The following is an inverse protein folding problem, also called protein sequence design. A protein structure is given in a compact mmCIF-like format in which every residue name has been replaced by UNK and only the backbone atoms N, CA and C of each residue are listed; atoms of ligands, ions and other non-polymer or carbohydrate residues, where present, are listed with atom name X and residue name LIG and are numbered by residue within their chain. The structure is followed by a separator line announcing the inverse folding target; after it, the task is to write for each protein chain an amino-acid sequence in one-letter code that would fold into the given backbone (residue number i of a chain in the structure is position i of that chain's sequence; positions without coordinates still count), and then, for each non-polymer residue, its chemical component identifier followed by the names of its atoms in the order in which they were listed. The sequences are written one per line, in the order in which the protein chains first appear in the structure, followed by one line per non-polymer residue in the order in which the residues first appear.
data_IF_231851982919
#
_entry.id   IF_231851982919
#
_cell.length_a   1.000
_cell.length_b   1.000
_cell.length_c   1.000
_cell.angle_alpha   90.00
_cell.angle_beta   90.00
_cell.angle_gamma   90.00
#
_symmetry.space_group_name_H-M   'P 1'
#
loop_
_entity.id
_entity.type
_entity.pdbx_description
1 polymer ?
#
# COMPACT_ATOMS: atom_id res chain seq x y z
N UNK A 1 -2.36 1.31 22.02
CA UNK A 1 -2.81 -0.05 21.76
C UNK A 1 -3.15 -0.82 23.01
N UNK A 2 -1.89 -0.60 23.85
CA UNK A 2 -2.37 -1.65 25.40
C UNK A 2 -3.34 -1.02 26.39
N UNK A 3 -3.69 0.01 26.03
CA UNK A 3 -4.55 0.71 27.44
C UNK A 3 -5.76 1.07 26.58
N UNK A 4 -5.39 2.02 25.40
CA UNK A 4 -6.87 2.62 24.90
C UNK A 4 -7.60 1.89 23.93
N UNK A 5 -7.29 0.67 23.49
CA UNK A 5 -7.18 -0.53 22.07
C UNK A 5 -7.65 0.40 21.13
N UNK A 6 -8.56 -0.57 20.20
CA UNK A 6 -8.78 0.29 19.14
C UNK A 6 -9.31 1.56 18.81
N UNK A 7 -10.55 1.48 19.78
CA UNK A 7 -11.15 2.48 19.37
C UNK A 7 -10.21 4.39 19.96
N UNK A 8 -9.63 4.19 21.17
CA UNK A 8 -8.49 4.90 21.00
C UNK A 8 -7.20 5.34 19.99
N UNK A 9 -7.17 4.20 19.35
CA UNK A 9 -6.41 4.12 18.37
C UNK A 9 -7.02 5.10 16.94
N UNK A 10 -8.62 4.67 17.07
CA UNK A 10 -8.91 5.24 15.62
C UNK A 10 -8.71 6.72 15.87
N UNK A 11 -9.83 7.24 16.84
CA UNK A 11 -9.77 8.51 17.33
C UNK A 11 -8.62 9.18 17.24
N UNK A 12 -7.40 8.93 18.01
CA UNK A 12 -5.98 9.48 17.81
C UNK A 12 -5.77 9.76 16.63
N UNK A 13 -6.33 8.71 15.51
CA UNK A 13 -5.68 8.84 14.05
C UNK A 13 -6.28 9.41 12.83
N UNK A 14 -7.26 10.02 13.35
CA UNK A 14 -8.09 11.22 13.04
C UNK A 14 -7.39 12.77 13.51
N UNK A 15 -6.90 12.80 14.01
CA UNK A 15 -5.54 13.99 14.64
C UNK A 15 -4.38 13.70 13.93
N UNK A 16 -4.06 12.64 14.05
CA UNK A 16 -2.61 11.97 13.30
C UNK A 16 -2.89 12.46 11.59
N UNK A 17 -3.85 11.76 10.98
CA UNK A 17 -3.99 12.49 9.51
C UNK A 17 -3.85 13.32 9.26
N UNK A 18 -4.92 14.70 9.64
CA UNK A 18 -5.00 15.89 9.83
C UNK A 18 -3.74 17.03 9.80
N UNK A 19 -2.71 16.35 10.98
CA UNK A 19 -1.60 16.88 11.12
C UNK A 19 -0.93 16.16 9.71
N UNK A 20 -0.43 15.11 9.61
CA UNK A 20 0.29 14.38 8.54
C UNK A 20 0.06 14.85 7.21
N UNK A 21 -1.12 15.01 6.61
CA UNK A 21 -1.68 15.78 5.46
C UNK A 21 -1.33 17.01 5.45
N UNK A 22 -1.90 17.97 6.19
CA UNK A 22 -1.11 19.17 7.18
C UNK A 22 0.80 19.34 6.74
N UNK A 23 1.27 18.51 7.28
CA UNK A 23 2.31 18.73 7.49
C UNK A 23 2.71 18.45 6.08
N UNK A 24 2.80 17.64 5.39
CA UNK A 24 2.65 17.25 3.56
C UNK A 24 2.91 18.65 3.27
N UNK A 25 1.55 18.78 3.23
CA UNK A 25 1.06 20.19 2.53
C UNK A 25 2.36 21.79 2.82
N UNK A 26 2.16 21.95 4.53
CA UNK A 26 2.73 23.19 4.71
C UNK A 26 4.38 22.86 4.11
N UNK A 27 5.05 21.67 4.27
CA UNK A 27 6.68 21.50 3.80
C UNK A 27 6.65 22.16 2.66
N UNK A 28 5.68 21.55 1.48
CA UNK A 28 5.93 21.28 0.52
C UNK A 28 5.51 22.41 -0.10
N UNK A 29 4.72 23.53 0.45
CA UNK A 29 4.29 24.99 0.18
C UNK A 29 5.54 25.85 0.46
N UNK A 30 6.58 25.73 1.72
CA UNK A 30 7.43 26.28 2.16
C UNK A 30 8.43 26.29 0.91
N UNK A 31 8.89 24.62 0.76
CA UNK A 31 9.86 24.48 -0.17
C UNK A 31 9.64 25.14 -1.74
N UNK A 32 8.51 25.81 -1.82
CA UNK A 32 8.30 26.35 -3.50
C UNK A 32 8.62 27.39 -3.45
N UNK A 33 8.30 28.38 -2.07
CA UNK A 33 8.04 29.80 -1.59
C UNK A 33 9.75 30.04 -1.11
N UNK A 34 10.74 28.88 -0.61
CA UNK A 34 11.86 29.44 -0.32
C UNK A 34 12.74 30.37 -1.07
N UNK A 35 13.50 31.52 -0.77
CA UNK A 35 13.98 32.47 -1.90
C UNK A 35 14.90 32.05 -2.64
N UNK A 36 15.63 30.78 -2.67
CA UNK A 36 16.43 30.50 -4.06
C UNK A 36 15.33 29.63 -4.80
N UNK A 37 13.71 29.48 -4.87
CA UNK A 37 12.68 29.71 -5.80
C UNK A 37 11.72 30.74 -6.35
N UNK A 38 11.56 31.50 -5.22
CA UNK A 38 11.04 32.58 -5.37
C UNK A 38 9.43 32.11 -5.73
N UNK A 39 8.98 31.32 -5.09
CA UNK A 39 8.01 30.97 -5.63
C UNK A 39 7.77 29.70 -7.04
N UNK A 40 6.22 29.57 -7.34
CA UNK A 40 6.27 28.26 -8.09
C UNK A 40 6.71 28.91 -9.81
N UNK A 41 6.80 29.55 -10.29
CA UNK A 41 7.80 30.07 -11.30
C UNK A 41 8.80 29.71 -11.20
N UNK A 42 9.99 30.14 -10.19
CA UNK A 42 11.03 29.71 -10.20
C UNK A 42 11.55 28.14 -9.47
N UNK A 43 10.44 27.42 -8.86
CA UNK A 43 10.76 26.09 -8.64
C UNK A 43 10.50 25.80 -9.80
N UNK A 44 9.65 25.51 -10.67
CA UNK A 44 9.41 24.91 -12.09
C UNK A 44 10.40 25.37 -13.15
N UNK A 45 10.67 26.22 -12.91
CA UNK A 45 11.92 26.87 -14.12
C UNK A 45 13.37 25.81 -13.87
N UNK A 46 13.93 25.76 -12.57
CA UNK A 46 15.12 25.20 -12.03
C UNK A 46 14.22 23.79 -12.15
N UNK A 47 13.51 23.23 -11.54
CA UNK A 47 13.25 21.97 -11.53
C UNK A 47 13.03 21.24 -13.71
N UNK A 48 12.75 22.26 -14.46
CA UNK A 48 12.74 21.71 -15.65
C UNK A 48 14.67 21.75 -15.96
N UNK A 49 15.36 22.69 -15.69
CA UNK A 49 16.92 22.70 -15.68
C UNK A 49 17.36 21.34 -14.90
N UNK A 50 17.05 20.16 -14.08
CA UNK A 50 17.64 19.23 -13.48
C UNK A 50 17.85 17.89 -15.14
N UNK A 51 18.78 17.60 -14.79
CA UNK A 51 18.82 16.00 -15.74
C UNK A 51 18.17 15.29 -16.39
N UNK A 52 17.80 14.87 -17.22
CA UNK A 52 16.48 14.17 -17.74
C UNK A 52 15.84 12.92 -16.99
N UNK A 53 17.38 12.21 -16.62
CA UNK A 53 17.46 11.24 -15.77
C UNK A 53 16.05 11.49 -14.37
N UNK A 54 16.33 12.68 -14.18
CA UNK A 54 14.80 12.91 -12.94
C UNK A 54 13.90 13.12 -13.13
N UNK A 55 13.64 13.34 -14.72
CA UNK A 55 12.18 14.06 -15.42
C UNK A 55 11.39 13.02 -16.02
N UNK A 56 12.34 11.77 -16.28
CA UNK A 56 11.56 11.29 -17.48
C UNK A 56 12.21 9.66 -16.85
N UNK A 57 10.94 8.61 -17.57
CA UNK A 57 10.96 7.21 -17.48
C UNK A 57 12.37 6.90 -18.31
N UNK A 58 12.99 6.18 -18.33
CA UNK A 58 14.38 6.01 -19.27
C UNK A 58 13.99 4.67 -20.10
N UNK A 59 12.96 4.03 -19.91
CA UNK A 59 12.84 2.75 -20.92
C UNK A 59 11.79 1.87 -20.33
N UNK A 60 10.96 1.50 -21.00
CA UNK A 60 9.64 0.44 -20.64
C UNK A 60 10.26 -1.18 -19.96
N UNK A 61 11.49 -1.34 -19.94
CA UNK A 61 11.63 -2.39 -19.82
C UNK A 61 13.42 -2.77 -20.08
N UNK A 62 14.20 -3.38 -18.74
CA UNK A 62 16.03 -3.73 -18.89
C UNK A 62 15.62 -5.48 -19.20
N UNK A 63 16.83 -5.81 -20.08
CA UNK A 63 16.47 -6.98 -20.17
C UNK A 63 17.86 -8.21 -19.27
N UNK A 64 18.33 -7.17 -18.82
CA UNK A 64 19.35 -6.97 -17.38
C UNK A 64 18.66 -7.48 -16.34
N UNK A 65 19.73 -7.04 -15.46
CA UNK A 65 19.11 -7.16 -13.80
C UNK A 65 19.24 -5.34 -13.58
N UNK A 66 18.29 -5.25 -12.96
CA UNK A 66 17.86 -4.04 -12.23
C UNK A 66 17.94 -3.19 -13.68
N UNK A 67 18.64 -1.75 -13.14
CA UNK A 67 18.87 -0.43 -14.29
C UNK A 67 19.47 -0.79 -15.42
N UNK A 68 19.39 -0.62 -16.57
CA UNK A 68 20.70 -0.37 -17.62
C UNK A 68 21.51 0.29 -17.28
N UNK A 69 22.38 0.27 -17.41
CA UNK A 69 24.11 0.81 -17.11
C UNK A 69 24.01 2.42 -17.03
N UNK A 70 24.48 3.23 -16.62
CA UNK A 70 24.11 4.67 -16.37
C UNK A 70 22.74 4.84 -15.91
N UNK A 71 21.67 4.15 -16.16
CA UNK A 71 19.99 4.97 -16.07
C UNK A 71 19.76 4.26 -14.83
N UNK A 72 18.95 5.45 -14.23
CA UNK A 72 17.92 4.81 -12.98
C UNK A 72 17.35 3.54 -12.86
N UNK A 73 16.98 2.89 -12.29
CA UNK A 73 15.95 1.40 -11.77
C UNK A 73 14.94 1.35 -12.34
N UNK A 74 14.31 2.67 -12.27
CA UNK A 74 12.97 2.73 -12.73
C UNK A 74 12.59 3.41 -14.10
N UNK A 75 12.48 1.96 -14.57
CA UNK A 75 11.85 1.82 -15.67
C UNK A 75 10.44 1.76 -15.75
N UNK A 76 9.54 1.42 -16.81
CA UNK A 76 7.99 1.52 -16.56
C UNK A 76 7.55 0.42 -15.82
N UNK A 77 8.17 -1.04 -16.39
CA UNK A 77 7.46 -2.44 -15.76
C UNK A 77 8.12 -2.06 -14.20
N UNK A 78 9.42 -1.53 -14.02
CA UNK A 78 9.59 -1.44 -12.56
C UNK A 78 8.82 -0.51 -11.87
N UNK A 79 8.09 0.67 -12.06
CA UNK A 79 7.21 1.37 -11.44
C UNK A 79 5.53 0.50 -11.44
N UNK A 80 5.43 -0.39 -12.68
CA UNK A 80 4.12 -0.60 -12.22
C UNK A 80 4.31 -2.26 -11.32
N UNK A 81 5.17 -2.78 -11.45
CA UNK A 81 5.28 -3.87 -10.37
C UNK A 81 5.69 -3.39 -9.00
N UNK A 82 6.40 -2.32 -8.79
CA UNK A 82 6.71 -1.92 -7.56
C UNK A 82 5.34 -1.41 -6.95
N UNK A 83 4.55 -0.73 -7.63
CA UNK A 83 3.00 -0.19 -7.48
C UNK A 83 2.51 -1.38 -6.73
N UNK A 84 2.14 -2.67 -7.95
CA UNK A 84 1.86 -4.05 -7.16
C UNK A 84 2.04 -4.46 -6.09
N UNK A 85 3.50 -4.33 -5.54
CA UNK A 85 4.35 -4.54 -4.59
C UNK A 85 3.49 -4.08 -3.07
N UNK A 86 3.33 -2.61 -3.63
CA UNK A 86 2.63 -2.02 -2.52
C UNK A 86 0.76 -2.03 -2.06
N UNK A 87 0.31 -3.04 -2.89
CA UNK A 87 -0.73 -3.32 -2.84
C UNK A 87 -0.94 -4.24 -1.77
N UNK A 88 0.22 -5.25 -1.54
CA UNK A 88 0.28 -6.07 -0.73
C UNK A 88 0.20 -5.45 0.69
N UNK A 89 0.36 -4.52 1.24
CA UNK A 89 -0.06 -4.19 2.11
C UNK A 89 -1.58 -4.26 2.42
N UNK A 90 -2.33 -4.22 1.78
CA UNK A 90 -3.77 -4.84 2.07
C UNK A 90 -4.02 -6.29 2.56
N UNK A 91 -3.00 -6.84 1.97
CA UNK A 91 -2.96 -8.25 2.40
C UNK A 91 -2.78 -8.53 3.62
N UNK A 92 -2.79 -7.41 4.39
CA UNK A 92 -2.10 -7.75 6.03
C UNK A 92 -3.85 -7.42 6.44
N UNK A 93 -4.05 -8.01 7.66
CA UNK A 93 -5.17 -8.16 8.21
C UNK A 93 -5.69 -6.74 9.24
N UNK A 94 -4.76 -5.54 9.32
CA UNK A 94 -4.41 -4.82 9.81
C UNK A 94 -5.39 -4.00 9.43
N UNK A 95 -5.44 -3.86 8.46
CA UNK A 95 -6.76 -2.90 7.73
C UNK A 95 -8.32 -3.85 7.57
N UNK A 96 -8.22 -4.79 7.18
CA UNK A 96 -9.72 -5.34 7.52
C UNK A 96 -10.05 -5.68 8.84
N UNK A 97 -9.30 -6.16 10.01
CA UNK A 97 -9.83 -5.67 11.42
C UNK A 97 -10.61 -4.85 11.46
N UNK A 98 -9.56 -3.53 10.94
CA UNK A 98 -10.66 -2.44 11.44
C UNK A 98 -11.97 -2.11 10.49
N UNK A 99 -11.83 -2.63 9.40
CA UNK A 99 -13.09 -2.81 8.36
C UNK A 99 -14.49 -3.49 9.64
N UNK A 100 -14.07 -4.66 10.04
CA UNK A 100 -14.82 -5.16 10.49
C UNK A 100 -15.38 -4.41 12.31
N UNK A 101 -14.88 -3.42 12.42
CA UNK A 101 -15.15 -2.74 13.48
C UNK A 101 -15.59 -1.09 13.18
N UNK A 102 -16.09 -1.26 12.05
CA UNK A 102 -17.08 -0.19 11.53
C UNK A 102 -18.63 -0.34 11.90
N UNK A 103 -19.14 0.59 12.70
CA UNK A 103 -20.73 0.18 12.81
C UNK A 103 -21.49 0.49 11.51
N UNK A 104 -20.81 0.90 10.49
CA UNK A 104 -21.35 0.92 9.46
C UNK A 104 -20.70 1.18 8.03
N UNK A 105 -20.74 0.25 7.18
CA UNK A 105 -20.01 0.57 5.59
C UNK A 105 -20.35 1.70 4.56
N UNK A 106 -21.68 2.34 4.87
CA UNK A 106 -21.84 3.46 4.10
C UNK A 106 -20.81 4.20 3.84
N UNK A 107 -19.60 4.85 4.76
CA UNK A 107 -18.72 5.77 4.31
C UNK A 107 -17.71 5.37 3.81
N UNK A 108 -17.42 4.16 3.53
CA UNK A 108 -15.92 3.50 2.81
C UNK A 108 -15.70 3.81 1.56
N UNK A 109 -16.92 3.85 0.43
CA UNK A 109 -16.83 4.31 -1.02
C UNK A 109 -16.59 5.33 -0.94
N UNK A 110 -17.16 6.44 -0.13
CA UNK A 110 -16.11 8.05 0.13
C UNK A 110 -15.18 8.19 0.44
N UNK A 111 -14.33 7.26 1.48
CA UNK A 111 -13.21 7.11 2.14
C UNK A 111 -12.38 6.55 1.03
N UNK A 112 -12.62 5.38 -0.26
CA UNK A 112 -11.70 5.04 -1.27
C UNK A 112 -11.84 6.15 -1.84
N UNK A 113 -13.37 6.51 -2.39
CA UNK A 113 -12.69 7.59 -3.73
C UNK A 113 -12.21 9.11 -3.34
N UNK A 114 -12.83 9.39 -2.10
CA UNK A 114 -12.40 10.83 -2.13
C UNK A 114 -11.14 11.03 -1.11
N UNK A 115 -11.27 10.66 -0.23
CA UNK A 115 -9.98 10.65 0.61
C UNK A 115 -9.04 10.13 0.54
N UNK A 116 -8.81 8.93 0.18
CA UNK A 116 -7.63 8.28 -0.11
C UNK A 116 -7.16 8.75 -1.65
N UNK A 117 -7.93 8.82 -2.39
CA UNK A 117 -7.62 9.09 -4.07
C UNK A 117 -7.26 10.62 -4.67
N UNK A 118 -8.18 11.16 -3.87
CA UNK A 118 -8.10 12.70 -3.91
C UNK A 118 -7.27 13.45 -2.78
N UNK A 119 -8.13 13.57 -1.62
CA UNK A 119 -7.17 14.32 -0.38
C UNK A 119 -6.08 13.77 -0.63
N UNK A 120 -5.59 12.58 -0.12
CA UNK A 120 -4.06 12.01 -0.09
C UNK A 120 -3.19 12.03 -1.13
N UNK A 121 -3.85 11.74 -2.24
CA UNK A 121 -3.18 11.63 -3.59
C UNK A 121 -3.29 12.77 -3.52
N UNK A 122 -3.55 14.22 -3.70
CA UNK A 122 -3.38 14.90 -3.87
C UNK A 122 -2.20 15.49 -3.05
N UNK A 123 -2.15 15.46 -1.71
CA UNK A 123 -0.52 16.03 -0.88
C UNK A 123 0.33 15.24 -1.46
N UNK A 124 0.36 14.37 -1.69
CA UNK A 124 1.61 13.05 -2.21
C UNK A 124 1.92 13.46 -3.59
N UNK A 125 1.19 13.81 -4.72
CA UNK A 125 1.25 13.73 -5.91
C UNK A 125 2.07 15.01 -6.35
N UNK A 126 1.70 16.32 -4.88
CA UNK A 126 2.49 17.85 -5.67
C UNK A 126 3.18 18.01 -4.45
N UNK A 127 2.78 17.61 -3.06
CA UNK A 127 3.42 18.38 -2.15
C UNK A 127 5.04 17.52 -1.54
N UNK A 128 4.83 16.06 -1.48
CA UNK A 128 5.93 15.44 -1.88
C UNK A 128 6.62 15.39 -2.55
N UNK A 129 6.41 15.45 -3.83
CA UNK A 129 7.29 15.87 -4.80
C UNK A 129 7.92 16.77 -5.31
N UNK A 130 7.18 18.07 -4.63
CA UNK A 130 8.20 19.66 -4.63
C UNK A 130 9.22 19.09 -3.54
N UNK A 131 8.64 18.67 -2.28
CA UNK A 131 10.12 18.52 -1.62
C UNK A 131 10.92 17.67 -1.90
N UNK A 132 10.93 16.54 -2.54
CA UNK A 132 11.98 15.39 -3.68
C UNK A 132 12.52 16.37 -4.58
N UNK A 133 11.85 17.20 -5.51
CA UNK A 133 12.40 17.43 -6.80
C UNK A 133 13.13 18.81 -6.27
N UNK A 134 12.08 19.98 -4.89
CA UNK A 134 13.15 21.03 -4.87
C UNK A 134 14.43 20.74 -3.85
N UNK A 135 14.36 19.57 -3.19
CA UNK A 135 15.67 19.14 -2.88
C UNK A 135 16.40 18.96 -3.50
N UNK A 136 16.00 18.08 -4.73
CA UNK A 136 16.98 17.33 -5.56
C UNK A 136 17.73 18.99 -6.20
N UNK A 137 17.25 20.33 -6.48
CA UNK A 137 17.57 21.42 -6.86
C UNK A 137 18.73 21.96 -6.51
N UNK A 138 18.23 21.79 -4.56
CA UNK A 138 19.33 22.55 -4.35
C UNK A 138 20.39 21.72 -4.05
N UNK A 139 20.24 20.82 -4.11
CA UNK A 139 21.44 19.10 -4.33
C UNK A 139 22.36 19.83 -5.50
N UNK A 140 21.80 19.71 -6.56
CA UNK A 140 22.79 20.31 -8.13
C UNK A 140 23.06 21.75 -7.89
N UNK A 141 22.71 22.59 -7.46
CA UNK A 141 22.74 24.21 -7.65
C UNK A 141 24.13 24.35 -6.43
N UNK A 142 24.43 23.46 -5.84
CA UNK A 142 25.56 23.49 -4.57
C UNK A 142 25.15 23.95 -3.46
N UNK A 143 24.03 24.10 -2.84
CA UNK A 143 23.46 24.11 -1.52
C UNK A 143 24.46 23.67 -0.50
N UNK A 144 25.14 23.66 0.30
CA UNK A 144 26.33 23.14 1.12
C UNK A 144 25.22 22.42 1.50
N UNK A 145 24.37 22.68 2.85
CA UNK A 145 23.48 21.85 3.61
C UNK A 145 22.74 19.93 2.71
N UNK A 146 22.74 20.82 1.27
CA UNK A 146 21.79 19.73 0.02
C UNK A 146 23.00 18.61 -0.48
N UNK A 147 24.31 18.77 -0.14
CA UNK A 147 25.11 17.92 -0.58
C UNK A 147 25.14 16.76 -0.54
N UNK A 148 24.87 16.43 0.56
CA UNK A 148 24.94 14.42 1.29
C UNK A 148 23.77 14.59 2.13
N UNK A 149 22.76 15.13 1.10
CA UNK A 149 21.33 14.44 1.82
C UNK A 149 21.07 12.98 1.17
N UNK A 150 20.48 12.12 1.64
CA UNK A 150 19.75 10.72 1.50
C UNK A 150 18.22 10.80 1.35
N UNK A 151 17.90 9.87 1.25
CA UNK A 151 15.99 9.35 1.30
C UNK A 151 15.88 9.64 2.55
N UNK A 152 16.25 9.17 3.70
CA UNK A 152 16.39 9.69 4.87
C UNK A 152 16.21 10.65 5.75
N UNK A 153 17.00 11.55 4.91
CA UNK A 153 17.48 13.11 5.40
C UNK A 153 16.87 14.02 4.70
N UNK A 154 16.55 13.69 3.50
CA UNK A 154 15.83 14.91 2.54
C UNK A 154 14.26 16.04 3.28
N UNK A 155 13.83 15.19 4.10
CA UNK A 155 12.82 15.59 4.79
C UNK A 155 12.89 16.27 6.08
N UNK A 156 13.92 15.85 6.84
CA UNK A 156 14.22 16.29 8.37
C UNK A 156 14.97 18.17 7.79
N UNK A 157 16.30 17.71 6.95
CA UNK A 157 16.78 18.76 6.47
C UNK A 157 16.29 20.34 5.97
N UNK A 158 15.31 19.39 4.90
CA UNK A 158 13.93 20.60 4.64
C UNK A 158 13.31 21.42 5.59
N UNK A 159 12.71 20.45 6.43
CA UNK A 159 12.22 20.71 8.39
C UNK A 159 12.91 22.09 8.61
N UNK A 160 14.18 21.74 8.71
CA UNK A 160 14.84 22.78 9.51
C UNK A 160 15.73 23.82 8.94
N UNK A 161 15.49 23.70 7.39
CA UNK A 161 16.26 24.72 6.67
C UNK A 161 15.14 25.83 6.48
N UNK A 162 13.58 25.54 5.97
CA UNK A 162 12.70 26.34 5.38
C UNK A 162 11.35 26.09 6.83
N UNK A 163 11.60 25.78 7.28
CA UNK A 163 10.23 26.47 8.37
C UNK A 163 10.57 27.15 9.03
N UNK A 164 9.63 28.21 10.15
CA UNK A 164 9.92 28.53 11.04
C UNK A 164 9.54 28.17 12.12
N UNK A 165 10.02 28.26 13.48
CA UNK A 165 9.84 27.65 14.51
C UNK A 165 8.85 27.22 15.33
N UNK A 166 7.20 27.68 14.38
CA UNK A 166 6.21 27.17 15.03
C UNK A 166 5.65 26.08 14.17
N UNK A 167 6.16 26.33 12.61
CA UNK A 167 5.58 25.47 11.66
C UNK A 167 6.50 24.15 11.08
N UNK A 168 7.86 24.41 12.15
CA UNK A 168 8.93 23.10 12.45
C UNK A 168 7.99 22.18 13.44
N UNK A 169 7.39 23.18 14.19
CA UNK A 169 6.57 22.24 15.70
C UNK A 169 5.50 21.51 15.13
N UNK A 170 4.71 22.01 14.00
CA UNK A 170 3.61 21.36 13.44
C UNK A 170 3.60 20.38 12.53
N UNK A 171 4.81 20.32 11.83
CA UNK A 171 5.49 19.76 10.59
C UNK A 171 6.01 18.45 11.20
N UNK A 172 7.03 18.79 12.09
CA UNK A 172 7.37 17.75 13.18
C UNK A 172 6.86 16.83 13.79
N UNK A 173 5.36 17.00 14.44
CA UNK A 173 4.23 16.93 15.24
C UNK A 173 3.39 16.36 14.08
N UNK A 174 3.02 16.50 12.93
CA UNK A 174 2.88 15.69 11.53
C UNK A 174 3.83 14.47 10.98
N UNK A 175 5.02 14.29 11.11
CA UNK A 175 5.97 13.22 10.78
C UNK A 175 5.78 12.31 12.33
N UNK A 176 5.59 12.60 13.54
CA UNK A 176 5.58 11.79 14.08
C UNK A 176 4.32 10.86 14.09
N UNK A 177 2.81 12.19 13.98
CA UNK A 177 1.83 10.90 13.70
C UNK A 177 1.83 10.22 12.61
N UNK A 178 2.49 10.71 11.96
CA UNK A 178 2.52 9.52 10.11
C UNK A 178 3.59 7.93 10.85
N UNK A 179 4.44 8.13 11.40
CA UNK A 179 5.14 7.03 12.23
C UNK A 179 4.06 6.10 13.08
N UNK A 180 3.21 6.91 14.15
CA UNK A 180 2.35 6.26 15.36
C UNK A 180 1.13 5.72 14.45
N UNK A 181 0.66 6.74 13.58
CA UNK A 181 -0.43 5.77 12.86
C UNK A 181 -0.51 4.58 12.14
N UNK A 182 1.28 4.03 11.87
CA UNK A 182 1.38 2.93 10.94
C UNK A 182 1.67 2.32 11.80
N UNK A 183 2.07 2.51 12.86
CA UNK A 183 2.92 1.64 14.21
C UNK A 183 1.60 1.01 15.15
N UNK A 184 1.27 1.70 15.38
CA UNK A 184 -0.49 1.34 16.16
C UNK A 184 -1.33 -0.27 15.69
N UNK A 185 -2.01 -0.01 14.73
CA UNK A 185 -2.67 -1.06 14.04
C UNK A 185 -1.99 -1.98 13.83
N UNK A 186 -0.27 -2.24 13.18
CA UNK A 186 0.32 -3.18 13.35
C UNK A 186 0.70 -3.89 14.51
N UNK A 187 0.99 -3.08 15.32
CA UNK A 187 1.32 -3.35 16.86
C UNK A 187 0.01 -4.39 17.45
N UNK A 188 -1.21 -3.79 17.29
CA UNK A 188 -2.89 -4.46 17.83
C UNK A 188 -2.83 -5.25 17.01
N UNK A 189 -3.00 -5.52 15.75
CA UNK A 189 -3.24 -6.52 14.82
C UNK A 189 -1.97 -7.84 14.60
N UNK A 190 -0.86 -7.36 15.41
CA UNK A 190 0.39 -8.48 15.20
C UNK A 190 0.28 -9.50 16.74
N UNK A 191 -0.26 -8.35 18.11
CA UNK A 191 -0.63 -9.33 19.41
C UNK A 191 -1.55 -9.55 19.34
N UNK A 192 -3.06 -9.60 17.93
CA UNK A 192 -4.41 -10.25 18.06
C UNK A 192 -4.05 -11.65 17.02
N UNK A 193 -3.11 -11.51 16.33
CA UNK A 193 -2.73 -12.72 15.24
C UNK A 193 -1.80 -13.37 16.31
N UNK A 194 -0.82 -13.28 17.37
CA UNK A 194 -0.26 -14.37 17.79
C UNK A 194 -1.57 -14.92 19.34
N UNK A 195 -2.34 -13.87 19.27
CA UNK A 195 -3.43 -14.43 20.66
C UNK A 195 -4.02 -15.66 19.96
N UNK A 196 -5.03 -14.69 18.77
CA UNK A 196 -5.92 -15.96 18.40
C UNK A 196 -6.02 -16.90 17.37
N UNK A 197 -4.48 -16.63 16.70
CA UNK A 197 -4.50 -18.25 16.00
C UNK A 197 -3.21 -18.84 16.21
N UNK A 198 -2.12 -18.22 17.52
CA UNK A 198 -1.74 -19.37 18.24
C UNK A 198 -2.29 -19.87 19.85
N UNK A 199 -2.27 -18.69 20.47
CA UNK A 199 -2.29 -18.81 22.14
C UNK A 199 -4.00 -19.14 22.26
N UNK A 200 -4.76 -19.07 22.04
CA UNK A 200 -6.27 -19.24 21.75
C UNK A 200 -6.70 -20.34 21.41
N UNK A 201 -5.87 -20.32 19.77
CA UNK A 201 -6.16 -21.74 19.08
C UNK A 201 -5.34 -23.07 19.40
N UNK A 202 -4.16 -23.17 19.70
CA UNK A 202 -3.31 -23.97 19.71
C UNK A 202 -2.52 -24.20 21.72
N UNK A 203 -3.08 -22.91 22.21
CA UNK A 203 -2.60 -23.37 23.46
C UNK A 203 -3.52 -23.20 24.47
N UNK A 204 -4.24 -22.55 24.47
CA UNK A 204 -5.82 -22.62 25.29
C UNK A 204 -6.60 -23.56 24.34
N UNK A 205 -6.83 -24.21 23.38
CA UNK A 205 -7.22 -25.15 22.74
C UNK A 205 -9.09 -24.46 22.61
N UNK A 206 -8.94 -23.19 22.21
CA UNK A 206 -10.13 -22.40 22.25
C UNK A 206 -10.85 -22.54 23.53
N UNK A 207 -10.31 -22.54 24.68
CA UNK A 207 -11.19 -22.21 26.08
C UNK A 207 -10.73 -20.95 27.06
N UNK A 208 -9.86 -19.91 26.54
CA UNK A 208 -9.40 -18.61 27.02
C UNK A 208 -10.99 -17.88 26.98
N UNK A 209 -10.83 -17.58 28.82
CA UNK A 209 -11.94 -16.42 28.85
C UNK A 209 -12.03 -15.16 28.18
N UNK A 210 -12.93 -14.19 27.86
CA UNK A 210 -12.48 -12.82 27.58
C UNK A 210 -11.37 -12.00 27.93
N UNK A 211 -11.41 -11.65 29.28
CA UNK A 211 -10.69 -11.16 30.34
C UNK A 211 -8.84 -11.96 30.30
N UNK A 212 -9.18 -13.04 29.83
CA UNK A 212 -7.50 -13.56 29.45
C UNK A 212 -6.84 -13.30 28.59
N UNK A 213 -8.18 -13.45 27.17
CA UNK A 213 -7.54 -12.88 25.76
C UNK A 213 -7.35 -11.59 25.92
N UNK A 214 -7.83 -10.30 26.44
CA UNK A 214 -7.83 -9.41 26.61
C UNK A 214 -6.04 -8.71 27.14
N UNK A 215 -5.81 -9.38 28.45
CA UNK A 215 -4.95 -9.64 28.90
C UNK A 215 -3.43 -9.97 28.33
N UNK A 216 -3.72 -11.05 27.78
CA UNK A 216 -2.45 -11.72 27.11
C UNK A 216 -2.45 -10.80 25.66
N UNK A 217 -2.85 -10.42 25.20
CA UNK A 217 -3.24 -9.42 23.84
C UNK A 217 -2.40 -8.65 24.16
N UNK A 218 -2.60 -7.63 25.34
CA UNK A 218 -1.72 -6.93 26.06
C UNK A 218 -0.24 -7.06 26.18
N UNK A 219 0.02 -8.25 26.77
CA UNK A 219 1.54 -8.71 26.89
C UNK A 219 1.77 -9.53 25.82
N UNK A 220 1.58 -9.99 24.90
CA UNK A 220 1.87 -9.80 23.24
C UNK A 220 2.16 -8.76 22.63
N UNK A 221 1.46 -7.61 22.04
CA UNK A 221 1.58 -6.42 21.98
C UNK A 221 2.64 -5.77 22.26
N UNK A 222 3.30 -5.74 23.82
CA UNK A 222 3.91 -5.37 24.41
C UNK A 222 5.27 -6.17 24.42
N UNK A 223 5.23 -6.95 24.21
CA UNK A 223 6.77 -7.86 23.64
C UNK A 223 7.04 -7.65 22.73
N UNK A 224 6.25 -8.01 21.42
CA UNK A 224 6.36 -7.14 19.79
C UNK A 224 7.06 -5.80 20.07
N UNK A 225 6.29 -5.13 20.65
CA UNK A 225 6.81 -3.70 20.65
C UNK A 225 8.54 -3.46 21.30
N UNK A 226 8.69 -3.90 22.17
CA UNK A 226 10.25 -4.32 22.78
C UNK A 226 10.68 -5.08 22.29
N UNK A 227 10.90 -6.04 21.10
CA UNK A 227 11.58 -6.79 20.64
C UNK A 227 11.53 -6.06 19.14
N UNK A 228 10.32 -5.13 18.65
CA UNK A 228 10.65 -4.03 17.26
C UNK A 228 11.67 -2.96 17.91
N UNK A 229 11.63 -2.31 19.16
CA UNK A 229 12.60 -1.53 19.43
C UNK A 229 13.91 -2.09 19.70
N UNK A 230 14.31 -3.13 19.81
CA UNK A 230 15.61 -4.06 20.21
C UNK A 230 16.47 -3.99 18.63
N UNK A 231 15.09 -4.80 17.62
CA UNK A 231 15.97 -4.60 16.43
C UNK A 231 16.16 -3.23 15.68
N UNK A 232 15.52 -2.45 16.31
CA UNK A 232 15.06 -1.11 15.72
C UNK A 232 16.60 -0.19 15.90
N UNK A 233 17.00 -0.19 17.15
CA UNK A 233 18.30 0.17 17.95
C UNK A 233 19.13 -0.45 17.66
N UNK A 234 19.32 -1.57 17.07
CA UNK A 234 20.41 -2.68 16.79
C UNK A 234 20.87 -2.80 15.56
N UNK A 235 20.01 -2.68 14.69
CA UNK A 235 20.52 -3.50 13.07
C UNK A 235 19.67 -3.01 12.06
N UNK A 236 20.10 -0.98 11.78
CA UNK A 236 19.35 -0.34 10.84
C UNK A 236 19.63 -1.31 9.41
N UNK A 237 20.88 -1.79 9.03
CA UNK A 237 20.40 -2.72 7.83
C UNK A 237 19.31 -3.76 7.74
N UNK A 238 18.64 -4.38 8.87
CA UNK A 238 17.48 -4.95 9.29
C UNK A 238 16.64 -4.67 8.72
N UNK A 239 16.03 -3.17 9.19
CA UNK A 239 15.12 -2.45 8.75
C UNK A 239 14.69 -1.95 7.55
N UNK A 240 16.03 -1.60 6.86
CA UNK A 240 15.64 -1.46 5.48
C UNK A 240 14.96 -3.04 4.80
N UNK A 241 15.94 -4.12 4.98
CA UNK A 241 15.14 -5.60 4.02
C UNK A 241 13.95 -6.33 4.50
N UNK A 242 13.83 -5.93 5.49
CA UNK A 242 12.38 -6.21 6.43
C UNK A 242 11.22 -5.55 5.97
N UNK A 243 11.71 -4.14 6.17
CA UNK A 243 10.03 -3.24 5.40
C UNK A 243 10.44 -3.83 3.88
N UNK A 244 11.12 -3.54 3.07
CA UNK A 244 11.07 -3.78 1.20
C UNK A 244 10.64 -4.83 1.75
N UNK A 245 10.79 -6.41 1.87
CA UNK A 245 10.22 -7.56 1.78
C UNK A 245 9.48 -7.55 2.17
N UNK A 246 8.52 -6.89 3.50
CA UNK A 246 7.14 -7.11 3.89
C UNK A 246 5.94 -6.85 2.77
N UNK A 247 6.40 -5.68 1.85
CA UNK A 247 5.42 -5.36 1.03
C UNK A 247 5.52 -6.70 0.03
N UNK A 248 6.25 -6.53 -0.96
CA UNK A 248 6.52 -8.13 -1.13
C UNK A 248 5.78 -9.44 -1.24
N UNK A 249 5.82 -9.56 -0.01
CA UNK A 249 5.65 -10.82 0.63
C UNK A 249 4.15 -10.76 0.34
N UNK A 250 3.49 -9.38 1.46
CA UNK A 250 2.43 -9.20 1.05
C UNK A 250 1.56 -9.37 -0.21
N UNK A 251 2.62 -9.03 -1.11
CA UNK A 251 1.67 -9.05 -2.80
C UNK A 251 1.70 -10.99 -3.26
N UNK A 252 2.95 -11.84 -2.18
CA UNK A 252 2.72 -12.88 -2.59
C UNK A 252 1.50 -13.59 -2.03
N UNK A 253 0.51 -13.10 -1.15
CA UNK A 253 -0.13 -13.51 -0.22
C UNK A 253 -1.11 -13.24 -1.31
N UNK A 254 -1.50 -12.41 -2.71
CA UNK A 254 -2.26 -12.62 -3.58
C UNK A 254 -2.33 -13.46 -4.05
N UNK A 255 -1.90 -14.83 -4.21
CA UNK A 255 -1.80 -16.39 -4.83
C UNK A 255 -2.86 -16.68 -3.76
N UNK A 256 -2.99 -16.67 -2.45
CA UNK A 256 -4.41 -16.93 -2.10
C UNK A 256 -5.70 -16.00 -2.16
N UNK A 257 -5.88 -15.20 -2.30
CA UNK A 257 -6.46 -13.66 -2.31
C UNK A 257 -7.33 -14.44 -3.74
N UNK A 258 -6.51 -14.36 -4.45
CA UNK A 258 -7.37 -14.92 -6.08
C UNK A 258 -7.94 -16.16 -6.38
N UNK A 259 -8.38 -17.17 -5.19
CA UNK A 259 -8.71 -18.31 -4.88
C UNK A 259 -10.30 -17.83 -4.17
N UNK A 260 -9.46 -16.92 -3.30
CA UNK A 260 -11.05 -16.25 -1.92
C UNK A 260 -12.01 -15.27 -2.67
N UNK A 261 -11.39 -14.47 -3.45
CA UNK A 261 -11.97 -13.33 -3.56
C UNK A 261 -12.44 -13.82 -5.36
N UNK A 262 -11.59 -14.01 -6.47
CA UNK A 262 -11.78 -13.95 -7.84
C UNK A 262 -11.90 -15.70 -8.30
N UNK A 263 -12.20 -16.67 -7.01
CA UNK A 263 -12.87 -18.05 -7.50
C UNK A 263 -11.25 -18.88 -7.91
N UNK A 264 -10.20 -18.14 -8.23
CA UNK A 264 -9.57 -18.74 -8.98
C UNK A 264 -9.20 -20.44 -8.37
N UNK A 265 -8.56 -21.51 -9.72
CA UNK A 265 -9.12 -22.74 -8.85
C UNK A 265 -7.69 -23.44 -9.03
N UNK A 266 -6.79 -23.43 -7.84
CA UNK A 266 -6.20 -24.52 -7.41
C UNK A 266 -5.71 -25.19 -6.69
N UNK A 267 -5.28 -26.32 -6.55
CA UNK A 267 -5.36 -27.07 -5.24
C UNK A 267 -4.67 -26.45 -3.67
N UNK A 268 -5.31 -26.71 -2.31
CA UNK A 268 -4.59 -25.95 -1.38
C UNK A 268 -3.68 -26.09 -1.09
N UNK A 269 -3.14 -27.45 -0.93
CA UNK A 269 -1.01 -27.87 -1.22
C UNK A 269 -0.61 -26.71 -2.26
N UNK A 270 -1.11 -26.65 -3.39
CA UNK A 270 -0.83 -25.90 -4.57
C UNK A 270 -0.44 -24.11 -3.95
N UNK A 271 -1.46 -23.68 -3.62
CA UNK A 271 -1.80 -22.48 -2.74
C UNK A 271 -0.62 -22.74 -1.59
N UNK A 272 -0.33 -23.26 -0.79
CA UNK A 272 0.87 -23.29 0.38
C UNK A 272 2.13 -23.50 -0.49
N UNK A 273 2.55 -24.72 -1.23
CA UNK A 273 3.94 -24.29 -1.99
C UNK A 273 4.12 -23.33 -2.69
N UNK A 274 2.76 -22.74 -3.43
CA UNK A 274 3.39 -21.41 -4.24
C UNK A 274 3.54 -20.35 -3.36
N UNK A 275 2.79 -20.10 -2.24
CA UNK A 275 2.98 -18.93 -1.40
C UNK A 275 4.62 -19.34 -1.04
N UNK A 276 5.30 -20.27 -0.74
CA UNK A 276 6.59 -20.37 -0.36
C UNK A 276 7.63 -19.93 -1.37
N UNK A 277 7.33 -21.06 -2.39
CA UNK A 277 8.65 -20.30 -3.55
C UNK A 277 8.42 -19.55 -3.95
N UNK A 278 6.84 -18.86 -3.70
CA UNK A 278 7.13 -17.22 -3.95
C UNK A 278 7.96 -16.21 -3.11
N UNK A 279 8.08 -16.37 -1.66
CA UNK A 279 8.75 -16.17 -1.03
C UNK A 279 10.31 -16.23 -0.94
N UNK A 280 10.52 -17.84 -1.44
CA UNK A 280 12.17 -17.93 -2.02
C UNK A 280 12.24 -17.28 -3.01
N UNK A 281 11.56 -16.42 -4.13
CA UNK A 281 11.52 -15.94 -5.60
C UNK A 281 11.88 -14.77 -4.84
N UNK A 282 11.14 -13.97 -4.39
CA UNK A 282 11.17 -12.66 -3.89
C UNK A 282 12.74 -12.44 -3.17
N UNK A 283 13.18 -13.22 -2.21
CA UNK A 283 14.62 -13.51 -1.81
C UNK A 283 15.33 -13.19 -2.90
N UNK A 284 15.81 -14.12 -3.66
CA UNK A 284 16.72 -14.65 -4.85
C UNK A 284 16.30 -13.22 -5.83
N UNK A 285 15.12 -12.46 -5.73
CA UNK A 285 15.13 -11.41 -6.87
C UNK A 285 15.35 -10.17 -6.08
N UNK A 286 14.95 -10.11 -4.93
CA UNK A 286 15.82 -9.32 -4.46
C UNK A 286 17.41 -8.69 -3.68
N UNK A 287 17.99 -10.15 -3.56
CA UNK A 287 19.79 -9.93 -2.79
C UNK A 287 20.31 -10.73 -3.83
N UNK A 288 19.92 -11.90 -4.91
CA UNK A 288 20.98 -12.54 -5.50
C UNK A 288 20.99 -12.07 -7.00
N UNK A 289 19.57 -11.75 -7.30
CA UNK A 289 19.35 -11.28 -8.88
C UNK A 289 18.17 -10.66 -8.93
N UNK A 290 19.08 -9.37 -8.84
CA UNK A 290 18.06 -7.63 -8.40
C UNK A 290 17.28 -7.38 -9.38
N UNK A 291 15.60 -7.63 -8.94
CA UNK A 291 14.83 -7.06 -10.17
C UNK A 291 15.58 -7.97 -11.91
N UNK A 292 15.18 -8.82 -11.95
CA UNK A 292 15.43 -9.12 -13.42
C UNK A 292 13.92 -8.83 -14.42
N UNK A 293 14.66 -8.19 -15.40
CA UNK A 293 13.95 -7.84 -16.43
C UNK A 293 13.50 -6.37 -15.77
N UNK A 294 14.03 -5.66 -15.05
CA UNK A 294 13.51 -4.67 -14.22
C UNK A 294 12.40 -4.80 -13.62
N UNK A 295 12.00 -5.93 -12.93
CA UNK A 295 10.63 -6.02 -12.44
C UNK A 295 10.96 -6.25 -11.09
N UNK A 296 10.08 -5.41 -9.91
CA UNK A 296 10.33 -5.65 -8.73
C UNK A 296 10.12 -7.54 -8.27
N UNK A 297 10.57 -7.40 -7.34
CA UNK A 297 11.13 -9.00 -6.82
C UNK A 297 9.61 -9.29 -6.44
N UNK A 298 8.53 -8.75 -5.44
CA UNK A 298 7.28 -8.63 -5.63
C UNK A 298 6.43 -9.47 -6.95
N UNK A 299 6.80 -9.04 -8.19
CA UNK A 299 6.22 -9.36 -9.56
C UNK A 299 6.69 -10.90 -9.59
N UNK A 300 8.10 -11.25 -9.10
CA UNK A 300 8.63 -12.96 -9.80
C UNK A 300 7.93 -13.96 -8.43
N UNK A 301 8.19 -13.50 -7.33
CA UNK A 301 7.35 -13.74 -6.17
C UNK A 301 5.45 -14.66 -6.52
N UNK A 302 5.19 -13.74 -6.99
CA UNK A 302 3.91 -13.74 -7.32
C UNK A 302 3.75 -14.85 -8.53
N UNK A 303 4.49 -14.51 -9.70
CA UNK A 303 3.89 -15.24 -10.56
C UNK A 303 4.76 -16.86 -10.67
N UNK A 304 5.98 -17.22 -9.65
CA UNK A 304 6.48 -18.04 -9.37
C UNK A 304 5.53 -18.74 -8.57
N UNK A 305 4.74 -18.12 -7.58
CA UNK A 305 3.44 -18.70 -6.31
C UNK A 305 2.86 -19.18 -7.40
N UNK A 306 2.15 -18.64 -8.47
CA UNK A 306 0.84 -18.91 -9.07
C UNK A 306 1.73 -19.99 -10.11
N UNK A 307 2.64 -19.80 -10.45
CA UNK A 307 3.16 -21.64 -11.68
C UNK A 307 3.51 -22.28 -10.51
N UNK A 308 3.72 -22.32 -9.15
CA UNK A 308 3.70 -23.50 -8.47
C UNK A 308 2.45 -24.31 -8.42
N UNK A 309 1.54 -23.17 -8.03
CA UNK A 309 0.16 -23.38 -7.42
C UNK A 309 -0.90 -24.27 -9.08
N UNK A 310 -0.56 -23.64 -10.20
CA UNK A 310 -0.78 -24.41 -11.34
C UNK A 310 -0.15 -25.85 -11.28
N UNK A 311 1.18 -26.05 -11.78
CA UNK A 311 1.99 -27.07 -11.90
C UNK A 311 1.52 -28.08 -11.20
N UNK A 312 1.21 -28.21 -9.92
CA UNK A 312 0.35 -28.63 -8.71
C UNK A 312 -0.92 -29.05 -9.53
N UNK A 313 -1.53 -28.70 -9.94
CA UNK A 313 -2.89 -28.46 -10.49
C UNK A 313 -3.00 -29.64 -11.52
N UNK A 314 -1.86 -29.14 -12.55
CA UNK A 314 -1.55 -30.17 -13.50
C UNK A 314 -0.92 -31.39 -13.16
N UNK A 315 0.03 -32.06 -12.67
CA UNK A 315 -0.08 -32.67 -12.15
C UNK A 315 -0.65 -33.70 -11.19
N UNK A 316 -1.95 -33.54 -11.28
CA UNK A 316 -3.44 -34.09 -10.81
C UNK A 316 -3.21 -33.89 -8.94
N UNK A 317 -2.69 -33.22 -8.38
CA UNK A 317 -2.97 -32.59 -6.72
C UNK A 317 -4.57 -32.30 -6.83
N UNK A 318 -4.98 -32.89 -5.60
CA UNK A 318 -6.20 -32.50 -5.79
C UNK A 318 -6.91 -32.20 -4.39
N UNK A 319 -8.12 -30.98 -4.24
CA UNK A 319 -8.45 -30.53 -2.95
C UNK A 319 -9.13 -31.60 -1.97
N UNK A 320 -8.74 -32.22 -0.75
CA UNK A 320 -10.04 -33.43 0.27
C UNK A 320 -11.46 -32.90 -0.50
N UNK A 321 -12.50 -33.79 -0.31
CA UNK A 321 -13.76 -33.47 -0.50
C UNK A 321 -14.38 -32.70 0.45
N UNK A 322 -13.95 -32.79 1.69
CA UNK A 322 -14.32 -31.95 2.55
C UNK A 322 -13.59 -30.24 2.43
N UNK A 323 -12.56 -29.96 1.75
CA UNK A 323 -11.60 -29.03 1.60
C UNK A 323 -12.71 -28.13 0.07
N UNK A 324 -13.15 -29.21 -0.71
CA UNK A 324 -13.80 -28.60 -1.78
C UNK A 324 -15.29 -27.99 -1.04
N UNK A 325 -16.03 -28.91 -0.26
CA UNK A 325 -17.00 -28.40 0.21
C UNK A 325 -16.94 -27.08 0.71
N UNK A 326 -15.85 -27.07 1.06
CA UNK A 326 -15.86 -25.69 2.62
C UNK A 326 -15.68 -24.60 1.33
N UNK A 327 -14.48 -24.59 0.01
CA UNK A 327 -14.57 -23.75 -1.09
C UNK A 327 -15.87 -23.13 -1.86
N UNK A 328 -16.80 -24.25 -1.71
CA UNK A 328 -17.77 -24.27 -2.33
C UNK A 328 -18.86 -23.42 -1.44
N UNK A 329 -18.95 -23.30 -0.11
CA UNK A 329 -20.06 -23.08 0.65
C UNK A 329 -19.58 -21.52 0.74
N UNK A 330 -18.27 -21.22 1.28
CA UNK A 330 -18.06 -19.85 1.17
C UNK A 330 -18.08 -19.15 -0.33
N UNK A 331 -17.94 -20.03 -1.49
CA UNK A 331 -18.03 -18.94 -2.69
C UNK A 331 -19.35 -18.71 -2.72
N UNK A 332 -20.52 -19.75 -2.33
CA UNK A 332 -21.73 -19.89 -2.80
C UNK A 332 -22.39 -18.49 -1.59
N UNK A 333 -21.75 -18.29 -0.61
CA UNK A 333 -22.03 -17.27 0.20
C UNK A 333 -21.47 -16.07 -0.29
N UNK A 334 -20.41 -15.60 -0.92
CA UNK A 334 -19.84 -14.60 -1.40
C UNK A 334 -20.70 -14.07 -2.56
N UNK A 335 -20.72 -14.64 -3.23
CA UNK A 335 -21.39 -14.85 -4.44
C UNK A 335 -23.01 -14.02 -4.02
N UNK A 336 -23.77 -14.65 -3.38
CA UNK A 336 -24.94 -14.56 -2.66
C UNK A 336 -25.07 -13.39 -1.78
N UNK A 337 -23.87 -13.16 -1.28
CA UNK A 337 -24.19 -11.41 -0.40
C UNK A 337 -23.65 -10.23 -1.30
N UNK A 338 -22.31 -10.53 -1.95
CA UNK A 338 -21.59 -9.86 -2.83
C UNK A 338 -22.32 -9.63 -4.40
N UNK A 339 -23.54 -10.11 -4.80
CA UNK A 339 -23.95 -9.80 -5.73
C UNK A 339 -24.61 -8.42 -6.23
N UNK A 340 -24.09 -7.83 -7.70
CA UNK A 340 -23.75 -6.66 -7.82
C UNK A 340 -25.16 -6.59 -8.66
N UNK A 341 -25.94 -4.97 -8.72
CA UNK A 341 -27.32 -5.12 -9.23
C UNK A 341 -27.18 -5.25 -11.10
N UNK A 342 -28.02 -4.90 -11.49
CA UNK A 342 -27.82 -5.28 -13.25
C UNK A 342 -27.17 -4.32 -13.69
N UNK A 343 -27.02 -2.85 -13.17
CA UNK A 343 -26.09 -1.71 -13.36
C UNK A 343 -24.89 -1.67 -13.11
N UNK A 344 -24.74 -2.35 -11.93
CA UNK A 344 -23.43 -3.05 -10.99
C UNK A 344 -22.73 -3.76 -11.86
N UNK A 345 -22.96 -4.43 -12.28
CA UNK A 345 -22.82 -5.69 -13.26
C UNK A 345 -22.22 -5.03 -14.50
N UNK A 346 -23.05 -4.10 -15.51
CA UNK A 346 -22.50 -3.59 -16.86
C UNK A 346 -20.85 -2.87 -15.90
N UNK A 347 -21.41 -1.83 -15.39
CA UNK A 347 -20.22 -1.20 -14.84
C UNK A 347 -18.99 -1.94 -14.48
N UNK A 348 -18.76 -3.33 -13.58
CA UNK A 348 -17.97 -4.21 -13.47
C UNK A 348 -17.57 -4.68 -15.00
N UNK A 349 -18.34 -4.66 -16.01
CA UNK A 349 -17.81 -5.77 -17.51
C UNK A 349 -17.13 -4.14 -18.07
N UNK A 350 -17.09 -3.17 -18.07
CA UNK A 350 -16.49 -1.61 -18.35
C UNK A 350 -15.45 -1.76 -17.39
N UNK A 351 -15.00 -1.60 -16.76
CA UNK A 351 -14.14 -1.39 -15.44
C UNK A 351 -13.16 -2.95 -15.69
N UNK A 352 -13.30 -3.88 -16.16
CA UNK A 352 -12.71 -5.00 -16.14
C UNK A 352 -11.23 -4.61 -17.68
N UNK A 353 -12.19 -3.46 -18.29
CA UNK A 353 -11.64 -2.99 -19.68
C UNK A 353 -10.26 -1.55 -19.01
N UNK A 354 -11.33 -0.82 -18.42
CA UNK A 354 -10.86 0.52 -17.78
C UNK A 354 -9.75 0.74 -17.22
N UNK A 355 -10.09 -0.11 -16.07
CA UNK A 355 -8.69 -0.29 -15.23
C UNK A 355 -7.33 -0.94 -15.39
N UNK A 356 -7.21 -1.99 -16.38
CA UNK A 356 -5.98 -2.21 -17.38
C UNK A 356 -5.54 -1.49 -18.09
N UNK A 357 -6.74 -0.83 -19.08
CA UNK A 357 -6.02 0.26 -19.24
C UNK A 357 -5.41 1.78 -19.00
N UNK A 358 -5.84 2.01 -17.57
CA UNK A 358 -5.86 2.97 -16.84
C UNK A 358 -4.22 2.50 -15.75
N UNK A 359 -3.65 1.37 -15.61
CA UNK A 359 -2.81 0.74 -15.25
C UNK A 359 -1.34 0.76 -16.21
N UNK A 360 -2.34 0.99 -17.68
CA UNK A 360 -1.21 0.46 -18.83
C UNK A 360 -0.76 1.92 -18.88
N UNK A 361 -1.15 2.96 -19.12
CA UNK A 361 -0.69 4.20 -19.23
C UNK A 361 -0.86 5.15 -17.96
N UNK A 362 -1.29 5.33 -17.11
CA UNK A 362 -0.52 5.71 -15.78
C UNK A 362 0.57 5.57 -15.20
N UNK A 363 1.04 4.14 -14.77
CA UNK A 363 2.17 3.83 -14.31
C UNK A 363 2.40 2.66 -15.06
N UNK A 364 1.70 1.70 -15.94
CA UNK A 364 2.58 1.26 -16.80
C UNK A 364 3.72 1.29 -17.91
N UNK A 365 3.53 0.12 -18.94
CA UNK A 365 4.73 0.44 -19.96
C UNK A 365 4.54 1.79 -20.90
N UNK A 366 2.97 2.54 -20.81
CA UNK A 366 3.12 3.90 -21.65
C UNK A 366 3.06 4.89 -20.81
N UNK A 367 3.18 4.52 -19.63
CA UNK A 367 3.72 6.08 -18.79
C UNK A 367 5.01 6.72 -19.20
N UNK A 368 5.86 5.61 -20.22
CA UNK A 368 7.03 6.49 -20.76
C UNK A 368 6.52 7.70 -21.97
N UNK A 369 5.43 7.40 -22.67
CA UNK A 369 4.49 8.32 -23.32
C UNK A 369 4.57 9.50 -23.17
N UNK A 370 4.47 9.69 -21.71
CA UNK A 370 4.29 11.27 -21.10
C UNK A 370 5.72 11.84 -20.80
N UNK A 371 6.81 11.54 -21.07
CA UNK A 371 8.32 11.88 -21.10
C UNK A 371 7.80 13.03 -22.53
N UNK A 372 7.38 12.79 -23.35
CA UNK A 372 7.02 13.70 -24.40
C UNK A 372 5.76 13.89 -24.77
N UNK A 373 4.95 13.58 -23.88
CA UNK A 373 3.27 14.55 -24.14
C UNK A 373 3.05 15.64 -23.97
N UNK A 374 2.86 16.35 -23.24
CA UNK A 374 2.45 17.80 -23.13
C UNK A 374 2.59 18.54 -21.69
N UNK A 375 3.08 19.52 -21.86
CA UNK A 375 3.40 20.52 -20.22
C UNK A 375 2.28 21.27 -20.10
N UNK A 376 1.69 21.33 -18.75
CA UNK A 376 0.84 22.33 -18.28
C UNK A 376 1.24 22.93 -17.01
N UNK A 377 0.91 24.59 -16.73
CA UNK A 377 1.22 25.26 -15.80
C UNK A 377 2.46 25.17 -15.28
N UNK A 378 3.51 25.08 -16.17
CA UNK A 378 5.51 24.99 -15.73
C UNK A 378 5.61 23.41 -14.94
N UNK A 379 4.87 22.53 -15.52
CA UNK A 379 5.11 21.09 -15.06
C UNK A 379 5.99 20.16 -15.78
N UNK A 380 6.81 19.89 -15.76
CA UNK A 380 6.85 18.48 -16.77
C UNK A 380 6.19 17.36 -17.61
N UNK A 381 6.54 17.25 -18.83
CA UNK A 381 5.81 16.41 -19.26
C UNK A 381 5.29 15.42 -18.80
N UNK A 382 5.98 14.48 -18.22
CA UNK A 382 5.99 13.66 -17.74
C UNK A 382 5.07 13.61 -16.40
N UNK A 383 5.25 15.05 -15.39
CA UNK A 383 4.24 15.02 -14.24
C UNK A 383 3.08 15.62 -14.95
N UNK A 384 2.85 16.20 -15.78
CA UNK A 384 1.93 16.73 -16.47
C UNK A 384 0.86 15.46 -17.07
N UNK A 385 1.52 14.30 -17.55
CA UNK A 385 0.96 13.03 -18.47
C UNK A 385 0.40 12.40 -16.63
N UNK A 386 1.12 12.36 -15.57
CA UNK A 386 0.88 11.76 -14.60
C UNK A 386 -0.52 12.53 -13.82
N UNK A 387 -0.54 13.91 -13.60
CA UNK A 387 -1.98 14.75 -13.23
C UNK A 387 -2.87 14.24 -13.60
N UNK A 388 -3.04 14.46 -14.84
CA UNK A 388 -4.45 14.06 -16.49
C UNK A 388 -4.74 12.66 -15.79
N UNK A 389 -3.90 11.33 -15.45
CA UNK A 389 -4.04 9.72 -15.21
C UNK A 389 -4.21 9.87 -14.28
N UNK A 390 -4.04 10.59 -12.64
CA UNK A 390 -4.48 11.14 -11.87
C UNK A 390 -5.90 11.56 -11.38
N UNK A 391 -6.19 12.28 -12.08
CA UNK A 391 -7.52 13.04 -12.52
C UNK A 391 -8.33 12.16 -12.96
N UNK A 392 -7.95 11.22 -14.17
CA UNK A 392 -8.59 10.00 -14.28
C UNK A 392 -9.00 8.75 -13.75
N UNK A 393 -7.52 8.94 -12.95
CA UNK A 393 -7.95 7.70 -11.71
C UNK A 393 -8.83 8.12 -10.82
N UNK A 394 -8.73 9.07 -10.58
CA UNK A 394 -10.29 10.00 -9.12
C UNK A 394 -11.50 9.16 -9.84
N UNK A 395 -11.43 9.88 -10.71
CA UNK A 395 -12.70 9.13 -11.69
C UNK A 395 -13.47 7.69 -11.54
N UNK A 396 -12.08 7.28 -12.36
CA UNK A 396 -12.03 5.55 -12.16
C UNK A 396 -12.75 5.09 -11.08
N UNK A 397 -11.98 5.57 -9.48
CA UNK A 397 -12.21 4.98 -8.43
C UNK A 397 -13.19 5.21 -7.87
N UNK A 398 -14.44 6.50 -8.38
CA UNK A 398 -15.32 6.45 -7.91
C UNK A 398 -16.51 5.63 -8.74
N UNK A 399 -15.79 5.56 -10.22
CA UNK A 399 -17.03 4.65 -10.77
C UNK A 399 -16.80 3.20 -10.23
N UNK A 400 -15.85 2.84 -9.46
CA UNK A 400 -15.99 1.09 -9.44
C UNK A 400 -15.89 1.28 -7.85
N UNK A 401 -16.32 2.16 -7.03
CA UNK A 401 -16.87 2.24 -5.64
C UNK A 401 -18.06 2.40 -5.73
N UNK A 402 -18.40 3.72 -6.76
CA UNK A 402 -20.01 3.58 -6.76
C UNK A 402 -20.93 3.20 -7.37
N UNK A 403 -20.19 3.25 -8.75
CA UNK A 403 -21.15 2.80 -10.18
C UNK A 403 -20.90 1.25 -10.26
N UNK A 404 -19.72 0.42 -10.04
CA UNK A 404 -19.53 -0.86 -10.19
C UNK A 404 -20.11 -1.23 -9.02
N UNK A 405 -19.97 -1.06 -8.12
CA UNK A 405 -20.34 -1.04 -6.45
C UNK A 405 -19.57 -2.00 -5.53
N UNK A 406 -18.53 -1.55 -5.79
CA UNK A 406 -17.38 -2.39 -4.99
C UNK A 406 -16.90 -1.72 -3.86
N UNK A 407 -17.76 -0.54 -3.41
CA UNK A 407 -17.65 -0.49 -1.80
C UNK A 407 -18.96 0.41 -1.18
N UNK A 408 -20.10 -0.02 -2.11
CA UNK A 408 -21.33 0.21 -1.46
C UNK A 408 -21.74 -0.45 -0.93
N UNK A 409 -22.91 -0.69 -0.13
CA UNK A 409 -23.61 -1.95 0.38
C UNK A 409 -25.13 -1.56 0.16
N UNK A 410 -26.10 -2.73 0.31
CA UNK A 410 -28.16 -2.66 0.44
C UNK A 410 -28.22 -2.57 1.34
N UNK A 411 -28.94 -2.47 1.43
CA UNK A 411 -30.05 -2.70 2.64
C UNK A 411 -30.43 -3.87 3.41
N UNK A 412 -30.67 -4.81 2.23
CA UNK A 412 -30.10 -6.55 2.54
C UNK A 412 -28.81 -6.71 3.03
N UNK A 413 -27.79 -6.43 2.96
CA UNK A 413 -26.60 -7.00 2.97
C UNK A 413 -26.15 -6.38 4.35
N UNK A 414 -27.07 -5.02 4.69
CA UNK A 414 -26.62 -4.43 6.34
C UNK A 414 -27.25 -5.36 6.88
N UNK A 415 -28.66 -5.41 6.65
CA UNK A 415 -29.82 -6.25 7.60
C UNK A 415 -29.16 -7.83 8.12
N UNK A 416 -28.77 -8.47 6.70
CA UNK A 416 -27.81 -9.92 6.94
C UNK A 416 -26.45 -10.03 7.87
N UNK A 417 -25.83 -8.87 7.75
CA UNK A 417 -24.45 -8.50 8.79
C UNK A 417 -25.29 -8.06 10.02
N UNK A 418 -26.34 -7.33 10.66
CA UNK A 418 -27.08 -7.26 11.61
C UNK A 418 -27.90 -8.94 12.22
N UNK A 419 -28.44 -9.65 11.25
CA UNK A 419 -28.73 -11.05 11.49
C UNK A 419 -28.05 -12.30 11.41
N UNK A 420 -27.25 -12.00 10.97
CA UNK A 420 -26.97 -13.71 10.30
C UNK A 420 -25.33 -13.79 11.09
N UNK A 421 -25.27 -13.64 12.76
CA UNK A 421 -24.10 -13.50 13.28
C UNK A 421 -23.64 -14.79 13.71
N UNK A 422 -22.68 -15.37 13.47
CA UNK A 422 -21.72 -16.88 13.26
C UNK A 422 -20.94 -15.95 14.50
N UNK A 423 -22.13 -16.44 15.98
CA UNK A 423 -21.12 -16.02 16.90
C UNK A 423 -19.80 -17.39 17.30
N UNK A 424 -18.61 -16.98 17.11
CA UNK A 424 -17.62 -17.52 17.10
C UNK A 424 -17.07 -17.61 18.62
N UNK A 425 -17.45 -16.87 19.39
CA UNK A 425 -16.77 -17.15 20.74
C UNK A 425 -18.15 -17.19 21.43
N UNK A 426 -18.19 -18.56 22.06
CA UNK A 426 -19.46 -18.81 23.43
C UNK A 426 -18.65 -18.67 24.04
N UNK A 427 -19.30 -17.59 24.85
CA UNK A 427 -18.94 -17.62 26.38
C UNK A 427 -19.67 -18.63 27.11
N UNK A 428 -18.60 -18.88 28.09
CA UNK A 428 -18.91 -19.65 29.25
C UNK A 428 -19.56 -19.13 30.56
#
# INVERSE_FOLDING_TARGET
VCTGGLKASTWVGVIQFILLVGGIVILGFFVVHAPQFGGWSGFSASVAKLDTKFLEVPRVINFGLGGAEGELAWTSVMVLTYMFALMGIQSSPAFTMWTFGIKSPKPLAWQQAFMSTFVVGFALFFFTAFQGMGAKVLQVTGVELFQNINQATVVPTLMEHFLPPVMLGIVFMGAIAAIHSTAAPYIGTGGSILLRDVYWRYVKKQEASHSEQIWVNRLLATLLTILALVIGLTSKAALVILGALATAFGFVMYVLLMGVIWGFKFPSVGAMLGVLAGMISVFLTYKIWPNPLSMHCAFWGTFTGLAVAYICKGIGIKDSEETIKRQNEVRAFLDDIDAPSETGRQWRSVMKIAVPVWYFFAIGPACILGNKAFSISGFTPLWSWQITWWILGIVMMWALCFKAEMSTTNETQIERAEKETMIVVKEA
#
